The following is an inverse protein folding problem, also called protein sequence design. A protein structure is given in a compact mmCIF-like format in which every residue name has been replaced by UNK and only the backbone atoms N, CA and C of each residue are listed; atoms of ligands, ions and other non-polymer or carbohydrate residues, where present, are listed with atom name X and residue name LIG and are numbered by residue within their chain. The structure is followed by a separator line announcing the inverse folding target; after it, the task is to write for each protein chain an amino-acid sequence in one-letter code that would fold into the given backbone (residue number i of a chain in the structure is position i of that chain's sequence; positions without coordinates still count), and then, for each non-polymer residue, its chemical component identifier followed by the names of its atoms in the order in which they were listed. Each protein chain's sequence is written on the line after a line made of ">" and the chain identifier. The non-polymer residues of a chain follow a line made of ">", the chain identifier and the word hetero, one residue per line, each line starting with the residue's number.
data_IF_196720430220
#
_entry.id   IF_196720430220
#
_cell.length_a   1.000
_cell.length_b   1.000
_cell.length_c   1.000
_cell.angle_alpha   90.00
_cell.angle_beta   90.00
_cell.angle_gamma   90.00
#
_symmetry.space_group_name_H-M   'P 1'
#
loop_
_entity.id
_entity.type
_entity.pdbx_description
1 polymer ?
#
# COMPACT_ATOMS: atom_id res chain seq x y z
N UNK A 1 -30.61 14.79 -40.06
CA UNK A 1 -30.42 14.07 -41.25
C UNK A 1 -31.98 14.85 -41.83
N UNK A 2 -33.61 14.60 -41.23
CA UNK A 2 -34.32 15.57 -41.46
C UNK A 2 -34.12 16.91 -41.65
N UNK A 3 -33.67 17.93 -40.96
CA UNK A 3 -32.92 19.01 -40.75
C UNK A 3 -31.98 19.30 -42.39
N UNK A 4 -31.90 18.01 -43.10
CA UNK A 4 -30.66 18.70 -44.35
C UNK A 4 -31.01 17.58 -45.56
N UNK A 5 -32.83 17.15 -45.18
CA UNK A 5 -33.01 16.42 -46.51
C UNK A 5 -32.91 15.38 -46.99
N UNK A 6 -31.79 14.83 -45.85
CA UNK A 6 -31.18 13.68 -46.29
C UNK A 6 -32.22 12.29 -45.91
N UNK A 7 -32.83 11.01 -46.80
CA UNK A 7 -34.08 10.43 -46.64
C UNK A 7 -33.32 9.59 -45.68
N UNK A 8 -33.74 8.87 -44.22
CA UNK A 8 -32.79 8.08 -43.74
C UNK A 8 -33.41 6.70 -43.80
N UNK A 9 -32.95 5.65 -44.37
CA UNK A 9 -32.99 4.12 -44.77
C UNK A 9 -33.12 3.59 -43.47
N UNK A 10 -33.82 4.04 -42.23
CA UNK A 10 -33.84 2.68 -41.36
C UNK A 10 -35.80 2.95 -40.46
N UNK A 11 -36.41 2.15 -41.89
CA UNK A 11 -37.86 2.00 -41.43
C UNK A 11 -37.65 0.44 -41.36
N UNK A 12 -37.06 -0.19 -40.47
CA UNK A 12 -37.58 -1.32 -39.94
C UNK A 12 -37.53 -1.50 -38.13
N UNK A 13 -38.91 -1.87 -37.87
CA UNK A 13 -39.27 -1.78 -36.82
C UNK A 13 -38.44 -2.00 -35.52
N UNK A 14 -38.02 -1.15 -34.45
CA UNK A 14 -37.42 -1.16 -33.89
C UNK A 14 -38.84 -1.21 -31.83
N UNK A 15 -38.60 -2.35 -31.77
CA UNK A 15 -38.70 -2.46 -30.49
C UNK A 15 -39.23 -1.55 -29.52
N UNK A 16 -40.89 -1.25 -28.96
CA UNK A 16 -40.92 -0.56 -28.07
C UNK A 16 -40.19 0.09 -27.06
N UNK A 17 -39.61 0.67 -27.16
CA UNK A 17 -38.60 1.49 -26.45
C UNK A 17 -40.08 1.75 -25.08
N UNK A 18 -39.98 1.10 -23.80
CA UNK A 18 -40.44 2.04 -22.51
C UNK A 18 -39.65 2.93 -21.83
N UNK A 19 -39.65 4.40 -22.46
CA UNK A 19 -39.21 5.21 -20.85
C UNK A 19 -39.64 4.82 -20.01
N UNK A 20 -38.74 4.09 -19.18
CA UNK A 20 -39.28 4.08 -17.79
C UNK A 20 -39.24 5.70 -17.41
N UNK A 21 -40.65 6.02 -16.97
CA UNK A 21 -40.61 7.24 -16.58
C UNK A 21 -40.36 6.89 -14.59
N UNK A 22 -39.01 6.84 -14.56
CA UNK A 22 -38.48 7.20 -13.27
C UNK A 22 -39.28 8.44 -11.77
N UNK A 23 -40.91 7.83 -11.86
CA UNK A 23 -41.04 8.80 -10.74
C UNK A 23 -40.43 8.40 -9.79
N UNK A 24 -39.61 9.48 -9.14
CA UNK A 24 -38.96 10.22 -8.15
C UNK A 24 -37.84 11.03 -8.38
N UNK A 25 -38.03 12.26 -8.45
CA UNK A 25 -36.91 13.37 -8.01
C UNK A 25 -37.11 13.23 -7.12
N UNK A 26 -36.00 12.23 -6.35
CA UNK A 26 -35.41 12.14 -5.16
C UNK A 26 -34.67 13.84 -4.96
N UNK A 27 -35.27 15.01 -4.40
CA UNK A 27 -34.77 15.81 -3.69
C UNK A 27 -32.80 15.71 -4.04
N UNK A 28 -32.19 16.50 -4.77
CA UNK A 28 -30.79 16.36 -5.22
C UNK A 28 -30.83 16.49 -2.66
N UNK A 29 -30.08 15.74 -2.60
CA UNK A 29 -29.92 15.71 -0.97
C UNK A 29 -29.10 16.94 -1.07
N UNK A 30 -29.57 18.23 0.03
CA UNK A 30 -28.60 19.42 0.11
C UNK A 30 -27.60 18.88 1.02
N UNK A 31 -26.33 19.29 0.51
CA UNK A 31 -24.86 19.18 0.89
C UNK A 31 -24.67 19.58 2.50
N UNK A 32 -24.48 18.53 3.35
CA UNK A 32 -24.70 18.95 5.00
C UNK A 32 -23.74 20.23 5.39
N UNK A 33 -22.87 20.51 4.17
CA UNK A 33 -21.68 21.53 4.44
C UNK A 33 -21.74 22.27 3.33
N UNK A 34 -22.33 22.90 3.26
CA UNK A 34 -22.79 24.07 2.25
C UNK A 34 -21.41 24.90 1.58
N UNK A 35 -20.26 25.13 1.75
CA UNK A 35 -18.80 25.75 1.23
C UNK A 35 -17.96 24.22 1.18
N UNK A 36 -18.18 22.95 0.98
CA UNK A 36 -17.38 21.87 0.92
C UNK A 36 -17.31 21.38 -0.48
N UNK A 37 -18.70 21.65 -1.03
CA UNK A 37 -18.47 21.22 -2.52
C UNK A 37 -17.76 20.77 -3.78
N UNK A 38 -16.79 21.86 -3.63
CA UNK A 38 -15.82 22.22 -4.20
C UNK A 38 -14.78 20.91 -4.36
N UNK A 39 -14.24 20.93 -3.10
CA UNK A 39 -13.40 20.01 -2.65
C UNK A 39 -13.80 18.32 -2.38
N UNK A 40 -15.13 18.56 -2.36
CA UNK A 40 -15.88 16.99 -2.24
C UNK A 40 -15.79 16.40 -3.85
N UNK A 41 -16.16 17.49 -4.81
CA UNK A 41 -15.66 17.44 -6.01
C UNK A 41 -14.26 17.04 -6.59
N UNK A 42 -13.25 17.70 -6.09
CA UNK A 42 -12.37 17.81 -6.08
C UNK A 42 -11.58 15.99 -5.96
N UNK A 43 -11.79 15.66 -4.97
CA UNK A 43 -11.64 14.35 -4.72
C UNK A 43 -12.21 13.59 -5.00
N UNK A 44 -13.49 13.32 -5.93
CA UNK A 44 -13.99 12.54 -6.99
C UNK A 44 -13.25 12.40 -8.39
N UNK A 45 -12.94 13.57 -8.41
CA UNK A 45 -12.07 13.44 -9.47
C UNK A 45 -10.60 13.35 -9.57
N UNK A 46 -9.84 13.29 -8.65
CA UNK A 46 -8.62 13.33 -7.72
C UNK A 46 -8.27 11.50 -8.02
N UNK A 47 -9.74 10.77 -7.86
CA UNK A 47 -9.93 9.33 -7.75
C UNK A 47 -9.35 8.62 -8.66
N UNK A 48 -8.48 7.43 -8.89
CA UNK A 48 -8.26 6.63 -10.01
C UNK A 48 -8.85 5.70 -10.05
N UNK A 49 -8.69 5.01 -11.38
CA UNK A 49 -9.37 3.28 -11.21
C UNK A 49 -8.75 2.34 -10.45
N UNK A 50 -8.05 2.09 -9.62
CA UNK A 50 -7.37 0.94 -9.18
C UNK A 50 -8.10 -0.02 -8.09
N UNK A 51 -8.16 -1.35 -8.58
CA UNK A 51 -9.42 -1.96 -8.26
C UNK A 51 -9.38 -2.30 -6.50
N UNK A 52 -8.05 -2.17 -6.11
CA UNK A 52 -7.50 -2.43 -4.81
C UNK A 52 -8.04 -1.49 -3.54
N UNK A 53 -8.49 0.26 -4.62
CA UNK A 53 -8.91 1.04 -3.69
C UNK A 53 -10.46 1.39 -4.10
N UNK A 54 -10.52 0.62 -4.81
CA UNK A 54 -12.39 1.15 -5.11
C UNK A 54 -13.29 1.38 -4.44
N UNK A 55 -13.14 0.90 -2.87
CA UNK A 55 -13.99 0.86 -2.22
C UNK A 55 -14.56 2.78 -1.92
N UNK A 56 -13.66 3.48 -2.21
CA UNK A 56 -13.31 4.76 -2.15
C UNK A 56 -13.87 5.70 -3.00
N UNK A 57 -14.55 5.20 -4.10
CA UNK A 57 -15.17 5.88 -5.16
C UNK A 57 -16.40 4.93 -5.19
N UNK A 58 -17.14 4.40 -4.73
CA UNK A 58 -18.12 3.50 -3.97
C UNK A 58 -19.66 4.38 -4.25
N UNK A 59 -20.46 4.36 -4.90
CA UNK A 59 -21.77 4.68 -4.67
C UNK A 59 -22.15 4.91 -2.82
N UNK A 60 -21.92 3.91 -2.34
CA UNK A 60 -21.73 4.04 -1.00
C UNK A 60 -21.02 4.88 0.18
N UNK A 61 -19.78 5.35 -0.91
CA UNK A 61 -19.06 6.60 -0.18
C UNK A 61 -19.55 8.26 -0.35
N UNK A 62 -20.51 8.54 -1.55
CA UNK A 62 -20.86 9.62 -2.21
C UNK A 62 -22.56 9.34 -1.12
N UNK A 63 -23.36 8.15 -0.51
CA UNK A 63 -24.19 8.29 0.12
C UNK A 63 -23.68 8.59 1.48
N UNK A 64 -22.53 8.07 2.05
CA UNK A 64 -22.36 8.50 3.58
C UNK A 64 -22.06 10.12 3.65
N UNK A 65 -21.42 10.40 2.43
CA UNK A 65 -20.91 12.10 2.27
C UNK A 65 -21.98 12.55 2.21
N UNK A 66 -23.40 12.51 2.23
CA UNK A 66 -24.67 13.40 2.51
C UNK A 66 -24.97 12.60 3.52
N UNK A 67 -24.89 11.49 4.40
CA UNK A 67 -25.48 11.48 5.52
C UNK A 67 -24.39 11.17 7.04
N UNK A 68 -23.06 11.55 6.99
CA UNK A 68 -22.34 11.61 8.10
C UNK A 68 -21.61 12.67 7.57
N UNK A 69 -21.44 13.54 9.15
CA UNK A 69 -20.81 14.67 8.99
C UNK A 69 -19.32 14.82 8.40
N UNK A 70 -18.72 14.05 9.42
CA UNK A 70 -17.36 13.38 9.79
C UNK A 70 -16.63 13.12 8.10
N UNK A 71 -17.61 12.21 7.51
CA UNK A 71 -17.55 11.45 6.30
C UNK A 71 -17.27 12.55 5.15
N UNK A 72 -17.92 13.88 5.49
CA UNK A 72 -18.43 14.91 4.49
C UNK A 72 -17.22 15.58 4.50
N UNK A 73 -16.86 15.94 5.96
CA UNK A 73 -15.66 16.92 5.90
C UNK A 73 -14.50 16.07 6.12
N UNK A 74 -14.58 14.56 5.85
CA UNK A 74 -13.07 14.07 5.45
C UNK A 74 -12.66 14.12 4.33
N UNK A 75 -13.96 14.24 3.41
CA UNK A 75 -13.75 14.23 1.89
C UNK A 75 -13.24 15.37 1.39
N UNK A 76 -14.21 16.40 2.36
CA UNK A 76 -13.51 17.61 1.52
C UNK A 76 -11.90 18.07 2.12
N UNK A 77 -11.74 17.56 3.50
CA UNK A 77 -10.17 17.96 3.78
C UNK A 77 -9.20 16.95 2.54
N UNK A 78 -9.32 15.70 2.19
CA UNK A 78 -8.58 15.15 0.78
C UNK A 78 -8.96 16.00 -0.14
N UNK A 79 -9.97 16.09 -0.63
CA UNK A 79 -9.99 17.14 -2.15
C UNK A 79 -9.29 18.49 -2.22
N UNK A 80 -9.21 18.92 -0.60
CA UNK A 80 -8.61 20.53 -0.89
C UNK A 80 -7.29 20.42 -0.50
N UNK A 81 -6.61 19.05 -0.23
CA UNK A 81 -5.61 18.71 0.00
C UNK A 81 -5.05 18.61 -1.23
N UNK A 82 -5.28 17.93 -2.04
CA UNK A 82 -4.89 17.42 -3.86
C UNK A 82 -5.10 19.16 -3.96
N UNK A 83 -5.97 19.60 -4.21
CA UNK A 83 -5.95 20.96 -4.91
C UNK A 83 -4.92 21.95 -4.41
N UNK A 84 -4.83 21.66 -3.19
CA UNK A 84 -3.76 23.05 -2.52
C UNK A 84 -1.88 22.13 -3.04
N UNK A 85 -2.21 21.20 -3.35
CA UNK A 85 -0.29 20.70 -4.44
C UNK A 85 -0.84 20.41 -5.68
N UNK A 86 -2.53 20.71 -6.36
CA UNK A 86 -2.29 20.88 -7.63
C UNK A 86 -3.15 21.86 -8.10
N UNK A 87 -2.48 23.45 -8.41
CA UNK A 87 -2.89 24.22 -8.71
C UNK A 87 -3.50 24.86 -10.07
N UNK A 88 -3.41 23.57 -10.80
CA UNK A 88 -3.80 23.90 -11.87
C UNK A 88 -5.26 23.06 -11.91
N UNK A 89 -5.73 22.52 -10.89
CA UNK A 89 -6.96 21.85 -10.70
C UNK A 89 -8.02 22.64 -9.89
N UNK A 90 -8.18 23.20 -8.96
CA UNK A 90 -8.04 24.29 -8.24
C UNK A 90 -7.27 24.95 -7.42
N UNK A 91 -7.43 26.13 -8.00
CA UNK A 91 -6.72 27.64 -7.44
C UNK A 91 -6.68 27.80 -5.63
N UNK A 92 -5.85 27.21 -4.61
CA UNK A 92 -6.02 27.86 -3.21
C UNK A 92 -5.45 28.47 -2.83
N UNK A 93 -5.73 29.75 -2.19
CA UNK A 93 -4.95 31.11 -1.56
C UNK A 93 -4.01 30.52 -0.45
N UNK A 94 -3.33 31.62 0.41
CA UNK A 94 -2.22 31.18 1.51
C UNK A 94 -3.16 31.09 3.10
N UNK A 95 -4.65 31.70 2.65
CA UNK A 95 -5.46 31.94 3.90
C UNK A 95 -6.06 30.47 3.79
N UNK A 96 -6.87 30.32 2.69
CA UNK A 96 -7.42 28.97 2.29
C UNK A 96 -6.57 27.64 2.68
N UNK A 97 -5.46 27.62 2.22
CA UNK A 97 -4.56 26.56 2.63
C UNK A 97 -4.25 26.55 3.74
N UNK A 98 -4.32 27.60 5.02
CA UNK A 98 -4.17 27.46 5.98
C UNK A 98 -5.49 26.55 6.97
N UNK A 99 -6.44 27.43 6.80
CA UNK A 99 -7.59 26.82 7.09
C UNK A 99 -7.70 25.41 6.86
N UNK A 100 -7.55 24.50 5.85
CA UNK A 100 -7.64 23.61 5.63
C UNK A 100 -6.46 22.61 6.54
N UNK A 101 -5.15 23.08 6.39
CA UNK A 101 -4.75 22.58 7.71
C UNK A 101 -4.98 22.59 8.83
N UNK A 102 -5.60 23.42 9.52
CA UNK A 102 -6.34 23.20 10.85
C UNK A 102 -7.02 22.82 10.65
N UNK A 103 -8.08 22.73 9.57
CA UNK A 103 -9.49 21.90 10.31
C UNK A 103 -8.94 20.37 9.98
N UNK A 104 -7.77 20.02 9.04
CA UNK A 104 -7.58 18.80 9.00
C UNK A 104 -6.81 17.95 10.39
N UNK A 105 -6.05 19.08 11.30
CA UNK A 105 -5.45 18.69 12.56
C UNK A 105 -6.64 18.35 13.32
N UNK A 106 -7.74 19.13 13.53
CA UNK A 106 -8.86 19.26 13.90
C UNK A 106 -9.44 18.01 13.74
N UNK A 107 -9.57 17.47 12.26
CA UNK A 107 -10.74 16.34 12.01
C UNK A 107 -9.63 14.88 12.70
N UNK A 108 -8.65 14.85 12.13
CA UNK A 108 -7.37 14.07 12.87
C UNK A 108 -7.85 13.85 14.37
N UNK A 109 -7.68 14.86 15.24
CA UNK A 109 -8.24 14.62 16.69
C UNK A 109 -9.48 14.11 16.48
N UNK A 110 -10.16 14.46 15.96
CA UNK A 110 -11.87 13.80 16.54
C UNK A 110 -11.79 12.53 15.86
N UNK A 111 -11.51 11.93 14.80
CA UNK A 111 -11.46 10.89 14.33
C UNK A 111 -10.72 9.74 15.46
N UNK A 112 -9.31 10.29 15.76
CA UNK A 112 -8.38 9.66 17.14
C UNK A 112 -9.39 9.15 18.15
N UNK A 113 -10.51 10.45 18.71
CA UNK A 113 -11.00 9.97 20.00
C UNK A 113 -11.70 8.87 19.62
N UNK A 114 -12.48 9.27 18.04
CA UNK A 114 -13.87 8.24 18.28
C UNK A 114 -13.15 6.87 17.85
N UNK A 115 -12.01 6.57 17.27
CA UNK A 115 -11.38 5.22 17.07
C UNK A 115 -10.84 4.48 18.52
N UNK A 116 -11.21 5.53 19.78
CA UNK A 116 -11.00 4.74 20.76
C UNK A 116 -12.10 4.50 21.64
N UNK A 117 -13.40 4.76 20.99
CA UNK A 117 -14.32 4.96 21.41
C UNK A 117 -15.81 3.59 20.64
N UNK A 118 -15.07 2.25 20.57
CA UNK A 118 -15.68 1.23 19.29
C UNK A 118 -17.19 1.20 19.83
N UNK A 119 -17.50 0.98 21.23
CA UNK A 119 -19.13 0.80 21.36
C UNK A 119 -19.78 1.61 20.67
N UNK A 120 -19.60 3.30 20.82
CA UNK A 120 -20.63 4.01 20.33
C UNK A 120 -20.73 4.97 19.45
N UNK A 121 -19.68 4.36 18.55
CA UNK A 121 -19.52 4.86 16.82
C UNK A 121 -20.01 4.28 15.98
N UNK A 122 -20.03 4.92 15.27
CA UNK A 122 -20.59 4.26 13.44
C UNK A 122 -19.31 4.04 12.74
N UNK A 123 -19.32 2.31 12.81
CA UNK A 123 -17.94 1.78 12.39
C UNK A 123 -17.96 1.98 11.16
N UNK A 124 -18.73 2.13 10.09
CA UNK A 124 -18.72 2.25 9.00
C UNK A 124 -18.11 4.09 8.18
N UNK A 125 -18.69 5.27 8.74
CA UNK A 125 -18.40 6.64 9.07
C UNK A 125 -17.05 6.67 9.72
N UNK A 126 -16.46 5.61 10.83
CA UNK A 126 -15.42 6.27 11.82
C UNK A 126 -14.06 5.08 10.80
N UNK A 127 -14.44 4.16 10.16
CA UNK A 127 -13.08 3.37 9.87
C UNK A 127 -13.18 4.22 8.42
N UNK A 128 -13.88 4.21 7.49
CA UNK A 128 -13.70 5.31 6.00
C UNK A 128 -13.07 6.42 6.60
N UNK A 129 -13.24 7.42 7.19
CA UNK A 129 -12.78 8.79 7.15
C UNK A 129 -11.65 8.92 7.93
N UNK A 130 -11.10 7.41 8.67
CA UNK A 130 -9.97 6.77 9.22
C UNK A 130 -8.87 6.86 7.81
N UNK A 131 -9.64 6.06 7.29
CA UNK A 131 -8.71 5.42 5.75
C UNK A 131 -8.70 6.74 5.25
N UNK A 132 -9.62 7.30 4.79
CA UNK A 132 -9.02 8.61 4.25
C UNK A 132 -8.23 9.56 4.65
N UNK A 133 -7.99 9.88 5.78
CA UNK A 133 -7.07 10.66 6.48
C UNK A 133 -5.62 9.56 6.42
N UNK A 134 -5.69 8.30 6.63
CA UNK A 134 -4.30 7.64 5.96
C UNK A 134 -4.18 8.27 4.88
N UNK A 135 -4.90 8.10 3.99
CA UNK A 135 -3.96 8.78 2.23
C UNK A 135 -3.35 10.67 2.83
N UNK A 136 -4.66 10.66 3.51
CA UNK A 136 -3.65 12.44 3.85
C UNK A 136 -2.14 12.22 5.02
N UNK A 137 -1.89 11.57 5.50
CA UNK A 137 -0.82 11.28 5.72
C UNK A 137 0.33 10.75 5.12
N UNK A 138 -0.15 10.29 3.98
CA UNK A 138 0.52 9.40 2.83
C UNK A 138 1.42 10.98 2.22
N UNK A 139 0.50 11.38 1.81
CA UNK A 139 0.34 12.56 1.16
C UNK A 139 1.06 14.03 1.44
N UNK A 140 1.08 14.15 3.10
CA UNK A 140 2.09 15.41 3.80
C UNK A 140 3.36 15.00 4.14
N UNK A 141 3.14 13.55 4.72
CA UNK A 141 4.54 12.68 5.16
C UNK A 141 5.56 13.74 6.30
N UNK A 142 4.69 14.13 7.36
CA UNK A 142 4.99 15.57 8.11
C UNK A 142 5.85 14.90 8.76
N UNK A 143 6.17 13.96 9.31
CA UNK A 143 7.21 13.06 9.93
C UNK A 143 7.11 11.25 9.91
N UNK A 144 8.40 11.14 9.93
CA UNK A 144 8.57 9.77 10.42
C UNK A 144 7.92 8.55 10.72
N UNK A 145 7.41 7.34 10.81
CA UNK A 145 6.54 6.80 11.67
C UNK A 145 4.96 7.37 11.95
N UNK A 146 4.42 8.15 11.29
CA UNK A 146 3.32 8.66 11.43
C UNK A 146 1.88 7.94 10.75
N UNK A 147 2.51 7.64 9.76
CA UNK A 147 1.54 6.69 8.84
C UNK A 147 1.14 5.57 9.82
N UNK A 148 2.45 4.70 10.19
CA UNK A 148 2.39 3.46 10.96
C UNK A 148 1.24 3.42 12.53
N UNK A 149 1.68 4.74 12.92
CA UNK A 149 1.12 5.13 14.07
C UNK A 149 -0.73 4.83 14.16
N UNK A 150 -0.78 5.88 12.84
CA UNK A 150 -2.62 5.92 12.12
C UNK A 150 -2.78 4.29 11.94
N UNK A 151 -2.37 3.58 11.52
CA UNK A 151 -2.64 2.34 11.06
C UNK A 151 -2.73 1.06 12.02
N UNK A 152 -1.82 1.63 13.15
CA UNK A 152 -1.99 1.04 14.47
C UNK A 152 -3.25 1.31 15.39
N UNK A 153 -3.65 2.39 15.04
CA UNK A 153 -4.97 2.91 15.53
C UNK A 153 -6.15 2.32 15.33
N UNK A 154 -5.74 2.45 13.60
CA UNK A 154 -7.36 1.28 12.86
C UNK A 154 -7.07 -0.11 13.46
N UNK A 155 -6.47 -0.86 13.38
CA UNK A 155 -5.93 -1.98 13.98
C UNK A 155 -6.90 -2.02 15.02
N UNK A 156 -5.74 -1.39 15.97
CA UNK A 156 -6.48 -1.42 17.84
C UNK A 156 -8.11 -1.38 17.46
N UNK A 157 -8.93 -0.52 16.49
CA UNK A 157 -10.03 -0.22 16.52
C UNK A 157 -10.66 -1.74 15.92
N UNK A 158 -10.67 -1.99 15.45
CA UNK A 158 -10.53 -3.37 14.24
C UNK A 158 -10.74 -4.71 15.35
N UNK A 159 -9.29 -4.41 15.97
CA UNK A 159 -9.55 -5.82 16.77
C UNK A 159 -10.64 -5.75 18.08
N UNK A 160 -10.96 -3.99 18.39
CA UNK A 160 -11.95 -4.26 19.62
C UNK A 160 -13.19 -4.31 18.84
N UNK A 161 -13.32 -3.80 17.93
CA UNK A 161 -14.79 -3.65 17.21
C UNK A 161 -15.24 -4.89 16.85
N UNK A 162 -14.13 -6.41 16.16
CA UNK A 162 -14.55 -7.15 16.24
C UNK A 162 -14.79 -8.57 17.45
N UNK A 163 -14.26 -8.02 18.79
CA UNK A 163 -14.79 -8.68 19.96
C UNK A 163 -16.04 -8.42 20.29
N UNK A 164 -16.89 -7.00 19.66
CA UNK A 164 -18.23 -7.44 20.21
C UNK A 164 -19.35 -7.19 18.62
N UNK A 165 -18.68 -7.80 17.49
CA UNK A 165 -19.64 -8.09 16.55
C UNK A 165 -18.95 -8.56 15.39
N UNK A 166 -19.60 -9.85 15.20
CA UNK A 166 -19.17 -10.53 14.58
C UNK A 166 -18.50 -10.70 13.59
N UNK A 167 -17.73 -10.71 12.71
CA UNK A 167 -17.00 -10.65 11.28
C UNK A 167 -18.32 -10.91 9.63
N UNK A 168 -18.63 -12.21 10.67
CA UNK A 168 -19.68 -12.23 9.55
C UNK A 168 -20.84 -11.40 9.69
N UNK A 169 -21.48 -11.11 10.54
CA UNK A 169 -21.94 -10.30 10.15
C UNK A 169 -22.14 -8.20 9.60
N UNK A 170 -20.34 -8.31 9.01
CA UNK A 170 -20.67 -7.07 8.15
C UNK A 170 -20.82 -7.24 6.88
N UNK A 171 -21.34 -6.01 6.92
CA UNK A 171 -21.59 -5.35 5.51
C UNK A 171 -20.72 -5.88 4.24
N UNK A 172 -21.05 -6.30 3.14
CA UNK A 172 -20.06 -6.05 2.24
C UNK A 172 -19.26 -4.51 1.87
N UNK A 173 -19.53 -3.54 2.00
CA UNK A 173 -19.11 -2.60 2.02
C UNK A 173 -17.98 -2.23 3.61
N UNK A 174 -18.42 -2.86 4.63
CA UNK A 174 -17.48 -2.80 5.12
C UNK A 174 -15.91 -3.74 5.35
N UNK A 175 -16.30 -4.82 4.88
CA UNK A 175 -15.50 -5.95 4.39
C UNK A 175 -14.16 -5.42 3.45
N UNK A 176 -14.63 -4.36 2.78
CA UNK A 176 -14.07 -3.84 1.30
C UNK A 176 -13.30 -2.68 2.23
N UNK A 177 -13.88 -2.32 2.85
CA UNK A 177 -13.12 -1.60 3.80
C UNK A 177 -11.79 -1.69 4.35
N UNK A 178 -12.26 -2.72 5.45
CA UNK A 178 -11.16 -3.65 6.00
C UNK A 178 -10.22 -4.24 5.17
N UNK A 179 -10.58 -4.85 3.45
CA UNK A 179 -9.68 -4.93 2.82
C UNK A 179 -8.80 -3.69 1.87
N UNK A 180 -8.94 -2.64 2.01
CA UNK A 180 -8.45 -1.55 1.88
C UNK A 180 -7.36 -1.66 2.94
N UNK A 181 -7.48 -1.44 3.84
CA UNK A 181 -6.68 -1.15 5.77
C UNK A 181 -5.57 -2.11 5.34
N UNK A 182 -5.76 -3.38 5.25
CA UNK A 182 -4.85 -4.57 4.89
C UNK A 182 -4.06 -4.34 4.02
N UNK A 183 -4.52 -3.88 3.16
CA UNK A 183 -3.65 -3.24 1.61
C UNK A 183 -2.79 -2.89 1.81
N UNK A 184 -3.06 -1.41 2.75
CA UNK A 184 -2.50 -0.24 3.17
C UNK A 184 -1.43 -0.61 4.41
N UNK A 185 -1.68 -1.35 5.15
CA UNK A 185 -0.78 -2.05 6.27
C UNK A 185 0.22 -2.82 5.81
N UNK A 186 0.07 -3.83 4.24
CA UNK A 186 0.65 -4.50 4.14
C UNK A 186 1.73 -3.89 3.37
N UNK A 187 1.24 -3.50 2.27
CA UNK A 187 2.53 -1.98 2.06
C UNK A 187 3.81 -1.66 2.96
N UNK A 188 2.66 -1.00 3.97
CA UNK A 188 3.60 -0.39 4.99
C UNK A 188 4.74 -1.15 5.65
N UNK A 189 4.11 -2.09 5.61
CA UNK A 189 5.06 -3.47 6.30
C UNK A 189 6.34 -4.01 5.18
N UNK A 190 6.08 -3.93 4.35
CA UNK A 190 7.03 -4.36 3.40
C UNK A 190 7.85 -2.98 2.56
N UNK A 191 7.55 -1.98 3.10
CA UNK A 191 8.60 -0.87 2.87
C UNK A 191 9.09 -0.73 3.84
N UNK A 192 9.34 -1.06 5.01
CA UNK A 192 9.66 -0.50 6.20
C UNK A 192 10.19 -2.39 6.79
N UNK A 193 10.40 -3.15 6.31
CA UNK A 193 10.29 -4.67 6.84
C UNK A 193 10.27 -4.79 7.72
N UNK A 194 8.81 -4.38 8.42
CA UNK A 194 7.94 -4.43 9.50
C UNK A 194 6.95 -5.84 9.58
N UNK A 195 6.75 -6.40 10.88
CA UNK A 195 5.79 -7.31 10.88
C UNK A 195 3.89 -6.37 10.23
N UNK A 196 3.21 -7.15 9.38
CA UNK A 196 1.84 -6.27 9.48
C UNK A 196 0.94 -6.49 11.19
N UNK A 197 0.34 -5.51 11.06
CA UNK A 197 -0.49 -4.82 12.51
C UNK A 197 -1.47 -6.49 12.03
N UNK A 198 -1.84 -6.59 11.51
CA UNK A 198 -3.32 -7.44 11.59
C UNK A 198 -2.66 -8.89 11.59
N UNK A 199 -3.18 -9.69 11.90
CA UNK A 199 -3.26 -11.02 12.03
C UNK A 199 -3.24 -11.80 11.14
N UNK A 200 -2.53 -13.01 10.69
CA UNK A 200 -2.57 -13.91 9.42
C UNK A 200 -3.90 -13.56 8.82
N UNK A 201 -4.14 -13.69 7.38
CA UNK A 201 -5.34 -14.01 6.56
C UNK A 201 -4.37 -15.30 6.51
N UNK A 202 -5.29 -16.97 6.60
CA UNK A 202 -5.49 -18.11 6.26
C UNK A 202 -4.94 -17.87 5.00
N UNK A 203 -3.99 -18.66 4.25
CA UNK A 203 -4.03 -19.03 3.35
C UNK A 203 -5.03 -19.33 1.94
N UNK A 204 -5.27 -17.93 1.22
CA UNK A 204 -7.29 -18.29 0.81
C UNK A 204 -6.56 -18.95 -0.71
N UNK A 205 -6.94 -20.38 -1.08
CA UNK A 205 -6.40 -20.45 -2.56
C UNK A 205 -7.35 -19.80 -3.74
N UNK A 206 -6.30 -19.74 -4.35
CA UNK A 206 -7.10 -18.93 -5.82
C UNK A 206 -8.36 -19.00 -6.19
N UNK A 207 -8.82 -18.70 -6.76
CA UNK A 207 -10.59 -19.19 -6.83
C UNK A 207 -10.44 -20.42 -8.30
N UNK A 208 -10.00 -21.50 -8.00
CA UNK A 208 -10.58 -22.36 -9.05
C UNK A 208 -11.95 -21.78 -9.24
N UNK A 209 -11.86 -21.90 -11.12
CA UNK A 209 -13.41 -21.84 -11.34
C UNK A 209 -14.49 -22.33 -11.03
N UNK A 210 -15.58 -21.72 -10.81
CA UNK A 210 -16.23 -22.30 -9.66
C UNK A 210 -17.47 -23.60 -10.33
N UNK A 211 -17.06 -24.85 -10.08
CA UNK A 211 -17.92 -25.87 -10.06
C UNK A 211 -18.91 -25.87 -9.03
N UNK A 212 -20.02 -25.12 -9.91
CA UNK A 212 -21.43 -24.63 -9.41
C UNK A 212 -21.44 -25.60 -8.17
N UNK A 213 -21.24 -25.03 -6.74
CA UNK A 213 -21.77 -25.26 -5.83
C UNK A 213 -22.34 -24.14 -5.05
N UNK A 214 -23.67 -23.32 -4.88
CA UNK A 214 -24.50 -22.85 -4.20
C UNK A 214 -24.70 -23.33 -2.77
N UNK A 215 -24.12 -23.07 -2.33
CA UNK A 215 -23.87 -23.22 -0.28
C UNK A 215 -24.33 -21.58 0.34
N UNK A 216 -25.65 -21.88 0.62
CA UNK A 216 -26.06 -21.03 1.97
C UNK A 216 -26.11 -19.59 1.74
N UNK A 217 -26.56 -18.70 1.34
CA UNK A 217 -27.19 -17.61 2.12
C UNK A 217 -26.20 -16.42 2.23
N UNK A 218 -25.02 -16.91 2.08
CA UNK A 218 -23.92 -16.01 1.95
C UNK A 218 -23.38 -15.22 0.97
N UNK A 219 -23.17 -13.36 0.47
CA UNK A 219 -23.23 -13.27 -0.67
C UNK A 219 -21.28 -13.65 -1.25
N UNK A 220 -21.56 -14.43 -2.04
CA UNK A 220 -20.37 -14.70 -2.91
C UNK A 220 -19.53 -13.50 -3.13
N UNK A 221 -18.45 -13.76 -2.36
CA UNK A 221 -16.99 -12.40 -3.06
C UNK A 221 -16.83 -12.50 -4.47
N UNK A 222 -17.17 -10.78 -5.17
CA UNK A 222 -16.89 -10.84 -6.44
C UNK A 222 -15.62 -11.54 -7.18
N UNK A 223 -15.77 -12.20 -8.10
CA UNK A 223 -14.18 -12.68 -9.08
C UNK A 223 -13.21 -11.71 -8.73
N UNK A 224 -13.61 -10.42 -8.88
CA UNK A 224 -12.21 -9.26 -8.75
C UNK A 224 -12.00 -9.40 -7.24
N UNK A 225 -12.58 -9.75 -6.42
CA UNK A 225 -12.61 -9.44 -4.82
C UNK A 225 -11.75 -10.39 -4.24
N UNK A 226 -11.55 -11.59 -4.97
CA UNK A 226 -11.37 -13.34 -4.88
C UNK A 226 -10.02 -13.27 -5.31
N UNK A 227 -9.67 -12.56 -6.57
CA UNK A 227 -7.96 -12.00 -7.08
C UNK A 227 -7.43 -11.49 -5.97
N UNK A 228 -8.09 -9.87 -5.38
CA UNK A 228 -7.69 -9.14 -4.66
C UNK A 228 -7.25 -9.79 -3.23
N UNK A 229 -7.83 -10.61 -2.40
CA UNK A 229 -7.91 -11.41 -1.28
C UNK A 229 -6.90 -12.07 -1.32
N UNK A 230 -6.62 -13.18 -2.77
CA UNK A 230 -5.27 -14.23 -2.92
C UNK A 230 -3.67 -13.77 -3.20
N UNK A 231 -4.18 -12.15 -3.91
CA UNK A 231 -3.03 -11.09 -3.87
C UNK A 231 -2.69 -10.86 -2.32
N UNK A 232 -3.18 -9.82 -2.14
CA UNK A 232 -3.49 -9.93 -0.17
C UNK A 232 -2.60 -10.95 0.67
N UNK A 233 -3.24 -11.74 0.52
CA UNK A 233 -2.54 -13.34 1.65
C UNK A 233 -0.90 -13.43 1.07
N UNK A 234 -0.73 -13.40 -0.37
CA UNK A 234 0.64 -13.55 -1.30
C UNK A 234 1.77 -12.49 -0.50
N UNK A 235 1.43 -11.49 -1.01
CA UNK A 235 1.70 -10.25 -0.20
C UNK A 235 2.02 -10.08 1.73
N UNK A 236 0.66 -10.43 2.40
CA UNK A 236 1.13 -10.79 3.60
C UNK A 236 2.29 -11.89 3.97
N UNK A 237 2.12 -12.68 3.71
CA UNK A 237 2.55 -13.21 3.96
C UNK A 237 4.77 -13.15 3.38
N UNK A 238 4.95 -12.23 2.04
CA UNK A 238 5.83 -11.74 2.27
C UNK A 238 6.48 -10.75 3.23
N UNK A 239 5.77 -9.99 3.39
CA UNK A 239 5.62 -9.03 5.07
C UNK A 239 6.49 -10.08 6.00
N UNK A 240 5.42 -11.18 6.25
CA UNK A 240 5.56 -11.50 7.34
C UNK A 240 7.08 -12.34 7.63
N UNK A 241 7.32 -12.65 6.71
CA UNK A 241 8.78 -13.41 5.91
C UNK A 241 9.95 -12.15 6.20
N UNK A 242 9.71 -11.01 5.70
CA UNK A 242 11.08 -10.69 5.51
C UNK A 242 11.35 -10.13 6.93
N UNK A 243 10.62 -9.30 8.27
CA UNK A 243 11.73 -9.28 9.82
C UNK A 243 12.48 -10.56 9.49
N UNK A 244 11.62 -11.89 9.74
CA UNK A 244 11.89 -13.47 10.21
C UNK A 244 13.32 -13.44 9.58
N UNK A 245 13.41 -13.30 8.35
CA UNK A 245 14.80 -13.29 7.41
C UNK A 245 15.60 -12.27 7.92
N UNK A 246 15.61 -11.19 8.07
CA UNK A 246 16.61 -10.38 8.54
C UNK A 246 17.31 -10.37 10.01
N UNK A 247 15.93 -11.02 10.81
CA UNK A 247 16.31 -11.32 12.53
C UNK A 247 16.98 -12.55 12.07
N UNK A 248 17.16 -13.49 11.38
CA UNK A 248 17.40 -14.73 11.14
C UNK A 248 19.29 -14.47 10.73
N UNK A 249 19.56 -13.51 9.73
CA UNK A 249 20.45 -12.82 9.45
C UNK A 249 21.65 -12.33 10.22
N UNK A 250 20.68 -11.11 11.02
CA UNK A 250 21.51 -10.97 12.06
C UNK A 250 21.70 -11.67 12.90
N UNK A 251 21.31 -12.47 13.62
CA UNK A 251 21.57 -13.53 14.52
C UNK A 251 22.92 -14.84 14.26
N UNK A 252 22.42 -14.59 13.17
CA UNK A 252 23.61 -15.64 12.40
C UNK A 252 25.00 -14.89 12.11
N UNK A 253 24.88 -13.47 12.00
CA UNK A 253 26.14 -12.78 11.46
C UNK A 253 26.93 -12.86 13.06
N UNK A 254 25.86 -12.49 13.82
CA UNK A 254 26.64 -12.26 15.73
C UNK A 254 27.07 -13.73 15.80
N UNK A 255 26.55 -14.64 15.91
CA UNK A 255 27.38 -15.95 15.73
C UNK A 255 28.23 -16.19 15.01
N UNK A 256 28.82 -15.43 14.24
CA UNK A 256 29.81 -16.17 13.63
C UNK A 256 30.68 -15.01 14.06
N UNK A 257 30.59 -13.51 14.82
CA UNK A 257 31.59 -13.08 15.13
C UNK A 257 32.07 -13.70 16.91
N UNK A 258 30.82 -14.56 17.40
CA UNK A 258 31.31 -14.71 18.81
C UNK A 258 32.05 -15.87 18.70
N UNK A 259 31.98 -16.95 17.46
CA UNK A 259 32.87 -18.21 17.20
C UNK A 259 33.77 -18.08 17.60
N UNK A 260 34.81 -18.86 18.90
CA UNK A 260 36.06 -19.08 19.06
C UNK A 260 36.39 -20.48 18.69
N UNK A 261 37.46 -20.40 17.16
CA UNK A 261 37.85 -22.07 17.14
C UNK A 261 37.77 -22.65 18.19
N UNK A 262 36.78 -23.95 18.40
CA UNK A 262 36.87 -25.22 19.12
C UNK A 262 35.21 -25.03 20.10
N UNK A 263 34.32 -24.69 19.90
CA UNK A 263 33.38 -24.62 20.39
C UNK A 263 32.15 -25.61 19.76
N UNK A 264 31.83 -26.85 20.43
CA UNK A 264 30.72 -27.72 20.30
C UNK A 264 29.60 -27.25 19.63
N UNK A 265 29.06 -28.34 18.78
CA UNK A 265 28.08 -27.28 17.79
C UNK A 265 26.39 -27.52 19.17
N UNK A 266 26.24 -26.22 19.17
CA UNK A 266 25.07 -25.71 20.65
C UNK A 266 24.08 -26.58 19.99
N UNK A 267 23.04 -26.17 20.95
CA UNK A 267 21.77 -26.97 20.49
C UNK A 267 21.38 -25.57 19.68
N UNK A 268 21.70 -24.17 20.50
CA UNK A 268 21.39 -22.89 19.42
C UNK A 268 21.34 -22.94 18.25
N UNK A 269 22.65 -23.90 17.91
CA UNK A 269 23.24 -22.87 16.33
C UNK A 269 22.08 -24.13 15.29
N UNK A 270 21.86 -25.65 15.70
CA UNK A 270 20.76 -26.49 15.44
C UNK A 270 19.50 -25.69 15.19
N UNK A 271 18.92 -25.30 15.97
CA UNK A 271 17.54 -24.35 16.11
C UNK A 271 18.25 -23.02 14.88
N UNK A 272 18.69 -22.35 15.29
CA UNK A 272 18.98 -21.19 14.31
C UNK A 272 19.46 -21.82 13.12
N UNK A 273 19.67 -23.43 12.42
CA UNK A 273 20.29 -23.24 11.11
C UNK A 273 18.39 -23.70 10.48
N UNK A 274 17.96 -24.50 11.52
CA UNK A 274 16.13 -25.43 11.01
C UNK A 274 15.83 -23.81 10.80
N UNK A 275 15.50 -23.08 11.59
CA UNK A 275 15.33 -22.08 11.60
C UNK A 275 14.88 -21.05 10.14
N UNK A 276 16.17 -21.15 9.48
CA UNK A 276 16.74 -20.47 8.28
C UNK A 276 16.01 -21.39 6.89
N UNK A 277 16.47 -22.96 7.47
CA UNK A 277 16.12 -24.03 6.34
C UNK A 277 14.63 -23.45 6.34
N UNK A 278 13.44 -23.29 7.46
CA UNK A 278 12.15 -23.16 7.36
C UNK A 278 11.77 -22.22 6.88
N UNK A 279 12.60 -20.45 6.73
CA UNK A 279 11.95 -19.45 5.86
C UNK A 279 12.57 -20.01 4.51
N UNK A 280 13.49 -20.42 4.60
CA UNK A 280 14.19 -20.56 2.54
C UNK A 280 12.85 -21.78 2.13
N UNK A 281 12.32 -22.87 2.93
CA UNK A 281 10.93 -23.36 2.51
C UNK A 281 9.85 -22.29 2.34
N UNK A 282 9.30 -21.73 3.33
CA UNK A 282 8.54 -20.88 3.03
C UNK A 282 8.28 -19.95 1.76
N UNK A 283 9.62 -19.43 1.58
CA UNK A 283 9.79 -18.40 0.40
C UNK A 283 9.44 -19.18 -0.89
N UNK A 284 10.65 -20.71 -1.31
CA UNK A 284 10.56 -20.86 -2.16
C UNK A 284 8.85 -21.60 -2.23
N UNK A 285 8.03 -22.15 -1.41
CA UNK A 285 7.06 -22.17 -1.58
C UNK A 285 5.98 -20.69 -2.54
N UNK A 286 5.96 -19.65 -1.54
CA UNK A 286 5.53 -18.44 -1.53
C UNK A 286 6.03 -17.81 -3.15
N UNK A 287 7.19 -17.90 -3.72
CA UNK A 287 7.55 -17.38 -5.15
C UNK A 287 6.27 -18.75 -6.21
N UNK A 288 6.71 -20.18 -5.89
CA UNK A 288 5.82 -20.97 -6.44
C UNK A 288 4.20 -20.31 -6.74
N UNK A 289 3.82 -20.38 -5.48
CA UNK A 289 2.46 -19.75 -5.79
C UNK A 289 2.15 -18.51 -6.31
N UNK A 290 2.89 -17.03 -5.76
CA UNK A 290 2.95 -15.89 -6.74
C UNK A 290 3.38 -16.58 -8.27
N UNK A 291 3.78 -16.85 -8.77
CA UNK A 291 4.32 -17.55 -10.24
C UNK A 291 2.86 -17.77 -10.57
N UNK A 292 2.23 -19.16 -9.77
CA UNK A 292 1.24 -19.61 -10.09
C UNK A 292 -0.27 -18.95 -10.64
N UNK A 293 -0.07 -17.82 -9.66
CA UNK A 293 -1.04 -16.52 -10.28
C UNK A 293 -1.03 -16.00 -10.63
N UNK A 294 0.37 -15.54 -10.97
CA UNK A 294 0.88 -14.60 -12.58
C UNK A 294 0.51 -15.18 -13.59
N UNK A 295 0.57 -16.54 -13.86
CA UNK A 295 0.43 -17.07 -14.66
C UNK A 295 -1.07 -17.36 -15.28
N UNK A 296 -1.76 -17.49 -14.08
CA UNK A 296 -3.90 -17.57 -14.35
C UNK A 296 -4.05 -15.71 -14.34
N UNK A 297 -3.60 -14.68 -13.66
CA UNK A 297 -3.81 -13.58 -14.05
C UNK A 297 -3.43 -12.59 -15.52
N UNK A 298 -2.49 -13.21 -15.91
CA UNK A 298 -1.74 -12.90 -17.23
C UNK A 298 -3.06 -13.76 -18.48
N UNK A 299 -3.59 -14.51 -18.17
CA UNK A 299 -4.62 -15.26 -19.25
C UNK A 299 -5.89 -14.47 -19.43
N UNK A 300 -5.86 -13.74 -18.61
CA UNK A 300 -6.96 -12.64 -19.13
C UNK A 300 -6.83 -11.07 -18.56
N UNK A 301 -5.91 -10.61 -19.59
CA UNK A 301 -4.89 -9.38 -19.95
C UNK A 301 -6.07 -7.67 -19.84
N UNK A 302 -7.48 -7.82 -20.57
CA UNK A 302 -8.24 -6.60 -20.54
C UNK A 302 -8.98 -6.78 -19.65
N UNK A 303 -8.92 -7.67 -18.17
CA UNK A 303 -9.15 -7.31 -16.58
C UNK A 303 -9.15 -6.87 -16.22
N UNK A 304 -9.40 -5.24 -15.21
CA UNK A 304 -9.29 -3.83 -14.91
C UNK A 304 -8.13 -4.41 -13.36
N UNK A 305 -9.01 -5.79 -12.78
CA UNK A 305 -8.17 -6.38 -11.40
C UNK A 305 -7.49 -7.29 -11.76
N UNK A 306 -7.06 -7.85 -13.14
CA UNK A 306 -5.41 -8.24 -13.41
C UNK A 306 -4.72 -7.58 -13.46
N UNK A 307 -5.03 -6.54 -14.48
CA UNK A 307 -4.45 -5.64 -14.92
C UNK A 307 -3.42 -4.67 -13.66
N UNK A 308 -4.52 -4.44 -12.44
CA UNK A 308 -4.04 -3.60 -11.43
C UNK A 308 -3.07 -4.36 -10.48
N UNK A 309 -3.24 -5.63 -10.31
CA UNK A 309 -2.65 -6.68 -9.96
C UNK A 309 -1.28 -7.28 -10.25
N UNK A 310 -1.07 -7.73 -11.63
CA UNK A 310 -0.55 -8.24 -12.23
C UNK A 310 1.61 -7.36 -11.66
N UNK A 311 1.27 -5.63 -11.57
CA UNK A 311 2.57 -4.53 -10.46
C UNK A 311 3.08 -5.75 -9.61
N UNK A 312 2.02 -6.11 -8.72
CA UNK A 312 2.55 -6.53 -7.13
C UNK A 312 3.06 -7.62 -7.44
N UNK A 313 2.63 -8.66 -8.09
CA UNK A 313 3.26 -10.34 -8.28
C UNK A 313 4.80 -9.68 -8.91
N UNK A 314 4.76 -9.32 -9.86
CA UNK A 314 6.20 -9.15 -10.67
C UNK A 314 7.35 -8.37 -9.47
N UNK A 315 6.62 -6.98 -9.18
CA UNK A 315 7.40 -6.70 -7.57
C UNK A 315 7.79 -7.44 -6.58
N UNK A 316 6.88 -8.67 -6.03
CA UNK A 316 6.76 -9.17 -4.51
C UNK A 316 7.78 -10.57 -5.16
N UNK A 317 8.01 -10.87 -6.55
CA UNK A 317 9.04 -11.77 -6.62
C UNK A 317 10.42 -11.40 -6.49
N UNK A 318 10.60 -10.44 -6.87
CA UNK A 318 12.23 -9.21 -6.94
C UNK A 318 12.22 -9.30 -5.85
N UNK A 319 11.31 -8.72 -4.66
CA UNK A 319 11.88 -8.50 -3.23
C UNK A 319 11.87 -10.05 -2.49
N UNK A 320 11.21 -10.66 -2.41
CA UNK A 320 11.88 -12.12 -2.22
C UNK A 320 12.76 -13.16 -3.00
N UNK A 321 13.29 -12.50 -4.02
CA UNK A 321 14.79 -12.56 -4.11
C UNK A 321 15.63 -12.01 -3.58
N UNK A 322 15.31 -10.78 -3.07
CA UNK A 322 16.04 -9.93 -2.77
C UNK A 322 16.36 -10.11 -0.95
N UNK A 323 15.90 -11.30 -0.68
CA UNK A 323 15.75 -11.95 0.60
C UNK A 323 17.00 -12.30 1.12
N UNK A 324 17.20 -12.84 0.28
CA UNK A 324 18.73 -14.19 0.14
C UNK A 324 20.07 -13.14 -0.51
N UNK A 325 19.82 -12.06 -0.70
CA UNK A 325 21.27 -11.67 -0.92
C UNK A 325 22.49 -11.61 0.24
N UNK A 326 22.20 -11.34 1.16
CA UNK A 326 22.82 -11.48 2.11
C UNK A 326 23.89 -12.65 2.35
N UNK A 327 25.12 -12.83 2.57
CA UNK A 327 26.36 -13.93 2.47
C UNK A 327 25.72 -15.07 3.77
N UNK A 328 25.05 -14.78 5.10
CA UNK A 328 24.24 -15.11 5.95
C UNK A 328 23.84 -16.77 5.90
N UNK A 329 23.34 -16.63 4.46
CA UNK A 329 22.50 -17.56 3.53
C UNK A 329 23.18 -18.74 3.45
N UNK A 330 24.29 -18.39 3.02
CA UNK A 330 25.32 -19.48 2.48
C UNK A 330 25.82 -20.51 3.49
N UNK A 331 25.38 -20.46 4.87
CA UNK A 331 26.00 -21.16 5.65
C UNK A 331 24.92 -22.17 6.09
N UNK A 332 23.40 -22.05 5.11
CA UNK A 332 22.92 -23.12 5.43
C UNK A 332 22.75 -24.44 4.56
N UNK A 333 24.02 -24.22 3.27
CA UNK A 333 24.69 -25.03 2.57
C UNK A 333 23.44 -25.94 1.45
N UNK A 334 22.22 -24.97 1.50
CA UNK A 334 21.41 -25.33 0.49
C UNK A 334 20.87 -24.63 -0.83
N UNK A 335 19.96 -25.15 -1.47
CA UNK A 335 19.96 -24.09 -2.70
C UNK A 335 18.86 -22.92 -2.14
N UNK A 336 19.16 -21.90 -2.53
CA UNK A 336 18.32 -20.66 -2.64
C UNK A 336 17.15 -20.17 -3.19
N UNK A 337 16.18 -20.03 -2.75
CA UNK A 337 15.32 -19.21 -4.07
C UNK A 337 15.38 -17.98 -4.28
N UNK A 338 16.51 -18.00 -5.20
CA UNK A 338 16.68 -16.59 -5.80
C UNK A 338 16.69 -17.05 -7.47
N UNK A 339 16.02 -16.17 -7.65
CA UNK A 339 15.96 -15.68 -8.92
C UNK A 339 17.10 -15.63 -9.63
N UNK A 340 17.80 -15.70 -11.18
CA UNK A 340 19.09 -15.49 -12.23
C UNK A 340 18.56 -14.34 -12.21
N UNK A 341 20.13 -13.12 -12.49
CA UNK A 341 19.74 -11.72 -12.86
C UNK A 341 18.72 -11.24 -13.62
N UNK A 342 19.22 -12.01 -15.21
CA UNK A 342 18.38 -11.74 -16.02
C UNK A 342 16.84 -11.65 -16.00
N UNK A 343 16.36 -12.97 -15.14
CA UNK A 343 15.07 -13.14 -14.46
C UNK A 343 14.57 -12.25 -13.57
N UNK A 344 15.31 -11.73 -12.76
CA UNK A 344 15.04 -10.92 -11.63
C UNK A 344 15.04 -9.20 -12.27
N UNK A 345 15.61 -8.93 -13.41
CA UNK A 345 15.61 -7.69 -14.31
C UNK A 345 14.79 -7.57 -15.03
N UNK A 346 14.38 -8.87 -15.36
CA UNK A 346 12.75 -8.43 -16.26
C UNK A 346 11.32 -8.43 -15.13
N UNK A 347 11.82 -9.16 -13.98
CA UNK A 347 10.50 -9.02 -13.51
C UNK A 347 10.22 -7.43 -13.25
N UNK A 348 11.31 -7.10 -12.70
CA UNK A 348 11.13 -5.79 -12.56
C UNK A 348 11.30 -4.76 -13.63
N UNK A 349 11.37 -4.82 -14.72
CA UNK A 349 10.64 -4.11 -15.78
C UNK A 349 9.47 -4.79 -15.86
N UNK A 350 8.90 -5.58 -16.05
CA UNK A 350 7.91 -5.81 -16.21
C UNK A 350 6.69 -5.21 -15.45
N UNK A 351 7.29 -5.34 -13.49
CA UNK A 351 6.36 -4.43 -12.92
C UNK A 351 6.13 -3.24 -13.41
N UNK A 352 7.41 -2.44 -13.58
CA UNK A 352 7.13 -1.21 -13.54
C UNK A 352 6.33 -0.62 -15.61
N UNK A 353 6.38 -1.60 -16.49
CA UNK A 353 5.64 -1.70 -17.45
C UNK A 353 4.49 -1.42 -17.07
N UNK A 354 3.79 -2.27 -16.51
CA UNK A 354 2.60 -2.63 -15.73
C UNK A 354 2.12 -1.10 -15.28
N UNK A 355 3.05 -0.63 -14.51
CA UNK A 355 2.82 0.89 -13.96
C UNK A 355 2.67 1.83 -14.63
N UNK A 356 3.54 2.39 -15.22
CA UNK A 356 3.10 3.13 -16.75
C UNK A 356 2.11 2.86 -17.31
N UNK A 357 1.53 1.64 -17.52
CA UNK A 357 0.10 1.30 -18.61
C UNK A 357 -1.08 1.96 -17.92
N UNK A 358 -0.53 2.19 -16.61
CA UNK A 358 -1.38 1.95 -15.51
C UNK A 358 -1.88 3.94 -14.90
N UNK A 359 -0.53 4.17 -15.52
CA UNK A 359 -0.30 5.57 -14.82
C UNK A 359 -1.75 6.70 -15.26
N UNK A 360 -1.94 6.62 -16.65
CA UNK A 360 -2.73 7.46 -16.86
C UNK A 360 -4.44 7.23 -16.79
N UNK A 361 -4.63 6.35 -15.73
CA UNK A 361 -6.23 5.79 -14.97
C UNK A 361 -5.79 6.02 -13.57
N UNK A 362 -5.09 5.91 -13.19
CA UNK A 362 -4.65 6.43 -11.45
C UNK A 362 -4.74 7.79 -11.11
N UNK A 363 -5.37 8.14 -10.37
CA UNK A 363 -5.64 9.05 -9.50
C UNK A 363 -4.79 9.55 -8.44
N UNK A 364 -5.24 9.56 -6.90
CA UNK A 364 -4.54 9.72 -5.48
C UNK A 364 -3.63 8.33 -5.31
N UNK A 365 -4.74 7.33 -6.02
CA UNK A 365 -4.32 5.45 -5.97
C UNK A 365 -2.98 5.51 -6.46
N UNK A 366 -1.94 6.25 -7.20
CA UNK A 366 -1.01 6.12 -7.73
C UNK A 366 0.35 5.98 -6.74
N UNK A 367 0.44 6.31 -5.63
CA UNK A 367 1.23 6.59 -4.18
C UNK A 367 0.80 5.51 -3.75
N UNK A 368 0.22 4.45 -3.64
CA UNK A 368 -0.02 3.03 -3.57
C UNK A 368 1.39 1.95 -4.21
N UNK A 369 1.53 2.35 -5.62
CA UNK A 369 2.52 1.54 -6.10
C UNK A 369 4.43 2.43 -5.73
N UNK A 370 4.36 3.75 -4.64
CA UNK A 370 5.79 4.02 -4.17
C UNK A 370 6.25 3.13 -3.78
N UNK A 371 6.57 1.97 -2.86
CA UNK A 371 6.84 0.71 -2.48
C UNK A 371 7.61 0.14 -3.69
N UNK A 372 7.88 0.26 -4.84
CA UNK A 372 7.68 -0.69 -5.85
C UNK A 372 9.88 -0.12 -6.36
N UNK A 373 9.42 1.23 -5.99
CA UNK A 373 10.94 2.13 -6.41
C UNK A 373 11.70 1.77 -5.27
N UNK A 374 11.60 0.69 -4.37
CA UNK A 374 12.58 -0.18 -3.39
C UNK A 374 13.76 -1.16 -4.36
N UNK A 375 12.71 -1.72 -4.49
CA UNK A 375 13.19 -3.29 -5.38
C UNK A 375 12.93 -2.82 -6.91
N UNK A 376 11.85 -2.75 -7.09
CA UNK A 376 12.64 -2.82 -8.77
C UNK A 376 13.60 -1.18 -9.25
N UNK A 377 14.14 -0.34 -8.71
CA UNK A 377 14.87 0.85 -9.03
C UNK A 377 16.42 0.09 -8.60
N UNK A 378 16.23 -1.08 -7.70
CA UNK A 378 17.53 -1.50 -7.63
C UNK A 378 17.86 -2.24 -8.70
N UNK A 379 17.09 -3.18 -9.74
CA UNK A 379 17.39 -3.97 -10.70
C UNK A 379 17.55 -2.56 -11.94
N UNK A 380 17.12 -1.55 -12.04
CA UNK A 380 17.46 -1.26 -12.99
C UNK A 380 18.89 -0.69 -13.36
N UNK A 381 19.28 -1.44 -14.56
CA UNK A 381 20.91 -1.59 -14.93
C UNK A 381 21.07 -0.31 -16.24
N UNK A 382 20.72 0.23 -16.82
CA UNK A 382 20.44 0.88 -18.01
C UNK A 382 20.11 2.16 -17.32
N UNK A 383 20.78 3.56 -17.83
CA UNK A 383 20.48 4.86 -17.49
C UNK A 383 18.68 5.79 -18.11
N UNK A 384 18.46 4.51 -19.28
CA UNK A 384 17.13 4.45 -19.84
C UNK A 384 16.19 4.35 -18.73
N UNK A 385 16.42 2.88 -18.67
CA UNK A 385 15.44 2.44 -17.53
C UNK A 385 15.52 3.48 -15.86
N UNK A 386 16.90 3.72 -15.74
CA UNK A 386 16.73 4.46 -14.10
C UNK A 386 16.15 5.69 -14.50
N UNK A 387 16.04 6.66 -15.85
CA UNK A 387 15.67 7.77 -15.97
C UNK A 387 14.02 7.15 -16.22
N UNK A 388 13.52 5.92 -16.04
CA UNK A 388 11.94 5.80 -16.51
C UNK A 388 11.10 5.70 -15.02
N UNK A 389 12.41 5.10 -14.00
CA UNK A 389 11.82 5.11 -12.71
C UNK A 389 11.85 6.67 -11.94
N UNK A 390 12.93 7.20 -12.45
CA UNK A 390 12.64 8.73 -11.47
C UNK A 390 11.66 9.53 -12.45
N UNK A 391 10.91 9.21 -13.68
CA UNK A 391 10.27 9.85 -14.16
C UNK A 391 8.42 9.29 -13.63
N UNK A 392 8.58 7.85 -13.08
CA UNK A 392 7.31 7.66 -12.33
C UNK A 392 7.52 8.31 -11.17
N UNK A 393 8.81 8.33 -9.91
CA UNK A 393 8.68 8.68 -8.79
C UNK A 393 8.10 10.82 -8.95
N UNK A 394 8.87 11.44 -9.99
CA UNK A 394 8.52 12.67 -10.68
C UNK A 394 6.98 13.14 -10.76
N UNK A 395 6.20 11.91 -11.16
CA UNK A 395 4.67 12.07 -11.67
C UNK A 395 4.12 11.68 -10.09
N UNK A 396 4.45 10.69 -9.01
CA UNK A 396 3.79 10.12 -7.74
C UNK A 396 3.74 11.65 -7.59
N UNK A 397 5.00 12.25 -7.38
CA UNK A 397 5.24 14.00 -6.54
C UNK A 397 4.33 15.02 -7.03
N UNK A 398 4.06 14.79 -8.41
CA UNK A 398 3.15 15.38 -9.37
C UNK A 398 1.90 15.94 -8.73
N UNK A 399 1.28 14.30 -8.47
CA UNK A 399 0.60 14.46 -8.20
C UNK A 399 0.28 14.58 -6.29
N UNK A 400 1.06 15.03 -5.73
CA UNK A 400 0.93 15.35 -4.72
C UNK A 400 1.09 14.93 -2.94
N UNK A 401 2.50 13.76 -3.57
CA UNK A 401 2.78 12.86 -2.53
C UNK A 401 4.28 12.97 -2.40
N UNK A 402 4.87 13.91 -1.47
CA UNK A 402 5.88 14.51 -0.93
C UNK A 402 7.36 13.01 -1.25
N UNK A 403 6.52 12.16 -0.28
CA UNK A 403 7.44 10.22 -0.04
C UNK A 403 7.80 10.26 -1.36
N UNK A 404 7.79 10.48 -2.92
CA UNK A 404 8.30 9.94 -3.84
C UNK A 404 9.88 11.13 -4.10
N UNK A 405 10.43 11.87 -3.43
CA UNK A 405 11.16 12.87 -2.51
C UNK A 405 12.31 11.64 -2.49
N UNK A 406 11.83 11.09 -1.40
CA UNK A 406 12.38 10.39 0.06
C UNK A 406 13.34 8.94 -0.94
N UNK A 407 12.02 8.17 -2.08
CA UNK A 407 12.75 7.09 -2.66
C UNK A 407 13.89 7.79 -3.87
N UNK A 408 13.78 8.89 -4.49
CA UNK A 408 14.31 9.49 -5.42
C UNK A 408 15.90 9.81 -5.27
N UNK A 409 16.11 10.06 -4.00
CA UNK A 409 17.10 10.32 -2.89
C UNK A 409 17.74 9.39 -3.13
N UNK A 410 17.47 8.14 -2.37
CA UNK A 410 17.27 6.37 -2.33
C UNK A 410 18.09 6.14 -3.20
N UNK A 411 17.40 5.87 -4.65
CA UNK A 411 17.85 5.55 -5.40
C UNK A 411 18.88 5.90 -6.09
N UNK A 412 18.95 7.36 -6.15
CA UNK A 412 20.29 8.13 -6.66
C UNK A 412 21.71 7.60 -6.41
N UNK A 413 21.25 7.73 -4.73
CA UNK A 413 22.98 7.60 -4.05
C UNK A 413 23.40 6.19 -4.74
N UNK A 414 22.25 4.84 -4.84
CA UNK A 414 22.21 3.72 -4.78
C UNK A 414 22.97 3.69 -6.30
N UNK A 415 23.09 4.25 -7.02
CA UNK A 415 23.29 4.31 -8.51
C UNK A 415 24.31 5.22 -9.17
N UNK A 416 24.45 5.63 -7.64
CA UNK A 416 26.19 6.48 -7.79
C UNK A 416 27.48 5.20 -8.37
N UNK A 417 27.93 5.70 -9.23
CA UNK A 417 29.03 4.31 -9.64
C UNK A 417 30.18 4.70 -8.62
N UNK A 418 29.86 3.17 -7.27
CA UNK A 418 30.82 3.14 -6.32
C UNK A 418 32.81 3.68 -7.11
N UNK A 419 33.07 4.73 -7.13
CA UNK A 419 34.37 5.27 -7.81
C UNK A 419 35.24 4.48 -7.48
N UNK A 420 35.75 3.37 -8.78
CA UNK A 420 36.62 2.65 -8.87
C UNK A 420 37.54 2.05 -7.81
N UNK A 421 37.01 1.37 -6.46
CA UNK A 421 37.77 0.35 -6.01
C UNK A 421 38.87 -0.56 -7.29
N UNK A 422 39.55 0.29 -7.67
CA UNK A 422 41.16 -0.37 -8.42
C UNK A 422 41.84 1.24 -8.23
N UNK A 423 42.56 1.39 -7.03
CA UNK A 423 43.59 1.28 -6.86
C UNK A 423 43.83 1.68 -5.55
N UNK A 424 44.83 0.88 -4.43
CA UNK A 424 45.38 0.86 -3.10
C UNK A 424 44.45 0.61 -2.42
N UNK A 425 44.71 -1.06 -1.66
CA UNK A 425 44.55 -1.88 -0.52
C UNK A 425 44.59 -0.78 0.99
N UNK A 426 43.92 -1.47 1.55
CA UNK A 426 44.01 -1.43 3.26
C UNK A 426 43.50 -0.57 4.22
N UNK A 427 42.04 -0.65 4.09
CA UNK A 427 41.25 -0.37 5.21
C UNK A 427 39.92 -0.45 5.47
N UNK A 428 39.71 -1.77 6.23
CA UNK A 428 39.22 -2.33 7.65
C UNK A 428 38.63 -0.79 8.39
N UNK A 429 37.25 -1.27 8.45
CA UNK A 429 36.94 -0.10 9.58
C UNK A 429 35.85 0.87 9.06
N UNK A 430 34.91 0.92 9.02
CA UNK A 430 33.81 1.62 9.50
C UNK A 430 32.30 1.28 9.19
N UNK A 431 31.97 0.47 9.82
CA UNK A 431 30.48 0.17 10.18
C UNK A 431 31.00 0.32 11.64
N UNK A 432 30.20 1.66 12.28
CA UNK A 432 29.58 1.45 13.74
C UNK A 432 29.88 3.31 14.09
N UNK A 433 28.26 3.54 14.03
CA UNK A 433 28.16 4.96 14.63
C UNK A 433 26.50 5.65 14.60
N UNK A 434 25.42 4.46 14.83
CA UNK A 434 24.35 5.02 14.86
C UNK A 434 23.59 4.52 15.86
N UNK A 435 23.78 4.47 17.20
CA UNK A 435 22.79 4.48 18.16
C UNK A 435 23.19 4.90 19.50
N UNK A 436 22.81 5.68 20.05
CA UNK A 436 22.94 6.12 22.20
C UNK A 436 23.77 7.54 22.04
N UNK A 437 22.78 8.13 22.13
CA UNK A 437 22.78 9.07 23.53
C UNK A 437 21.73 9.18 23.72
N UNK A 438 21.29 8.53 25.67
CA UNK A 438 20.21 9.11 26.34
C UNK A 438 20.90 9.13 27.96
N UNK A 439 21.18 9.79 28.21
CA UNK A 439 21.32 10.61 29.72
C UNK A 439 22.03 10.02 30.88
N UNK A 440 22.69 10.00 31.38
CA UNK A 440 22.79 10.81 33.22
C UNK A 440 24.28 10.82 33.45
N UNK A 441 25.04 11.80 34.24
CA UNK A 441 24.61 12.45 34.86
C UNK A 441 25.56 13.12 35.80
N UNK A 442 25.61 14.73 35.95
CA UNK A 442 26.54 15.06 37.15
C UNK A 442 25.97 16.50 37.74
N UNK A 443 25.37 16.36 38.88
CA UNK A 443 24.95 17.05 39.54
C UNK A 443 26.35 17.90 40.17
N UNK A 444 26.23 19.36 40.14
CA UNK A 444 26.22 19.86 41.66
C UNK A 444 27.15 21.61 40.74
N UNK A 445 26.55 22.99 42.63
CA UNK A 445 27.08 23.86 42.13
C UNK A 445 26.46 24.47 41.56
N UNK A 446 25.29 25.48 41.54
CA UNK A 446 25.26 26.47 42.91
C UNK A 446 25.41 27.93 42.92
N UNK A 447 24.84 28.98 42.59
CA UNK A 447 25.24 29.95 43.07
C UNK A 447 25.80 30.91 41.76
N UNK A 448 25.55 32.16 41.91
CA UNK A 448 24.78 33.11 42.53
C UNK A 448 24.93 34.58 41.68
N UNK A 449 23.91 35.64 41.53
CA UNK A 449 23.97 36.93 40.72
C UNK A 449 23.68 37.00 39.63
N UNK A 450 22.87 37.84 38.94
CA UNK A 450 22.15 39.59 39.21
C UNK A 450 20.61 39.43 38.49
#
# INVERSE_FOLDING_TARGET
>A
CVTRGIECAASTASSSFHFVNQRELSRVPRVLVQDSWRYISTYFQAMGSLTQASVLRSAAVTAMSHEDENVSRTLSIVGALYACRNPQILRINAKERRNVMETWVRQKSIIDAELKKPEITKFTAILMSALLLAAVELMLCEAPGTFEMWLRRISKFLNRYSKWRAVSTWTAFEKDLVRLFRFLDILSSIAKNDRPVETQVAPEPWPALPLTIEAAGGSVPSPDSRKVDAMLSAMWQWADLQPRALAWVSKTEEQRLSFKEGDEVSRESIDLKVQGLNIVCEVSALQSRMIGNLMQVSSSPHDQASASINPYYHWALTGLSHMFQQNAWKSLMCDLPVMPAEALHQQALAALGHVEILISQLGLDLALYLPFADFVGREMETELERQRVLKFLDLVKSRGFDAADEYKQHLLVRWEPKASASTLGNAAELSDDWSEQSVDGLSDGLSTLS
#
